data_IF_793178452124
#
_entry.id   IF_793178452124
#
_cell.length_a   1.000
_cell.length_b   1.000
_cell.length_c   1.000
_cell.angle_alpha   90.00
_cell.angle_beta   90.00
_cell.angle_gamma   90.00
#
_symmetry.space_group_name_H-M   'P 1'
#
loop_
_entity.id
_entity.type
_entity.pdbx_description
1 polymer ?
#
# COMPACT_ATOMS: atom_id res chain seq x y z
N UNK A 1 3.55 -20.21 27.37
CA UNK A 1 3.78 -19.23 26.46
C UNK A 1 5.48 -18.45 27.23
N UNK A 2 6.57 -18.73 26.01
CA UNK A 2 7.75 -18.13 26.27
C UNK A 2 7.64 -16.32 26.77
N UNK A 3 7.77 -16.33 27.99
CA UNK A 3 7.68 -14.78 27.86
C UNK A 3 9.15 -14.36 27.22
N UNK A 4 8.94 -13.43 26.13
CA UNK A 4 9.77 -12.78 25.11
C UNK A 4 10.32 -11.60 25.86
N UNK A 5 11.99 -11.33 25.76
CA UNK A 5 12.91 -10.56 26.52
C UNK A 5 12.51 -8.93 25.06
N UNK A 6 12.51 -7.82 25.39
CA UNK A 6 12.09 -6.11 25.11
C UNK A 6 13.13 -6.82 23.56
N UNK A 7 14.28 -7.26 23.09
CA UNK A 7 14.42 -6.87 21.64
C UNK A 7 13.97 -8.38 20.71
N UNK A 8 13.21 -9.63 21.50
CA UNK A 8 12.48 -10.70 20.56
C UNK A 8 11.19 -10.16 20.64
N UNK A 9 10.69 -9.50 21.48
CA UNK A 9 9.38 -8.42 21.51
C UNK A 9 9.51 -7.69 20.12
N UNK A 10 10.61 -6.92 20.08
CA UNK A 10 11.02 -5.94 18.96
C UNK A 10 10.89 -6.75 17.14
N UNK A 11 11.73 -7.94 17.42
CA UNK A 11 11.94 -8.65 16.50
C UNK A 11 10.49 -9.14 16.05
N UNK A 12 9.38 -9.79 16.93
CA UNK A 12 8.28 -9.92 16.53
C UNK A 12 7.53 -9.24 15.92
N UNK A 13 7.57 -7.46 16.61
CA UNK A 13 6.67 -6.53 16.17
C UNK A 13 6.99 -5.66 15.08
N UNK A 14 8.06 -6.48 14.45
CA UNK A 14 8.70 -6.31 13.17
C UNK A 14 10.06 -5.81 12.98
N UNK A 15 10.80 -4.93 13.88
CA UNK A 15 12.18 -5.39 13.83
C UNK A 15 12.68 -4.55 12.60
N UNK A 16 14.58 -4.57 12.45
CA UNK A 16 15.14 -4.57 11.06
C UNK A 16 14.14 -5.11 10.11
N UNK A 17 13.82 -5.98 9.56
CA UNK A 17 13.01 -6.67 9.31
C UNK A 17 11.97 -5.65 8.25
N UNK A 18 10.93 -5.25 9.19
CA UNK A 18 10.21 -4.26 8.93
C UNK A 18 10.59 -2.89 8.35
N UNK A 19 12.11 -2.41 8.33
CA UNK A 19 12.40 -1.34 8.27
C UNK A 19 13.16 -1.48 7.12
N UNK A 20 13.35 -3.01 6.57
CA UNK A 20 13.81 -2.91 5.10
C UNK A 20 13.06 -3.04 3.95
N UNK A 21 12.09 -4.18 4.36
CA UNK A 21 11.11 -4.41 3.73
C UNK A 21 9.87 -3.81 3.17
N UNK A 22 9.32 -3.22 4.20
CA UNK A 22 8.03 -2.21 3.79
C UNK A 22 8.68 -0.81 3.07
N UNK A 23 10.11 -0.24 2.57
CA UNK A 23 10.26 0.56 1.67
C UNK A 23 10.55 -0.59 0.16
N UNK A 24 11.02 -1.16 0.01
CA UNK A 24 10.97 -1.78 -1.03
C UNK A 24 9.76 -2.30 -1.63
N UNK A 25 8.10 -2.93 -0.57
CA UNK A 25 7.41 -3.12 -0.96
C UNK A 25 6.69 -1.94 -1.12
N UNK A 26 6.79 -0.67 -0.69
CA UNK A 26 6.32 1.02 -1.12
C UNK A 26 6.67 1.11 -2.67
N UNK A 27 7.90 1.43 -2.68
CA UNK A 27 8.86 0.99 -3.95
C UNK A 27 7.80 0.57 -5.42
N UNK A 28 7.81 -1.10 -4.69
CA UNK A 28 7.13 -2.08 -6.36
C UNK A 28 5.64 -1.56 -6.16
N UNK A 29 4.84 -0.77 -5.00
CA UNK A 29 3.42 -0.43 -5.06
C UNK A 29 3.39 0.95 -5.79
N UNK A 30 4.14 1.38 -5.22
CA UNK A 30 4.40 3.04 -6.07
C UNK A 30 4.63 2.86 -7.59
N UNK A 31 5.72 1.62 -8.41
CA UNK A 31 6.00 1.70 -9.75
C UNK A 31 4.58 0.61 -10.13
N UNK A 32 3.82 -0.09 -9.90
CA UNK A 32 2.65 -0.43 -10.16
C UNK A 32 1.68 0.73 -10.27
N UNK A 33 1.22 1.39 -9.41
CA UNK A 33 0.40 2.49 -9.72
C UNK A 33 0.24 3.54 -10.34
N UNK A 34 2.08 3.90 -11.03
CA UNK A 34 2.42 4.83 -11.98
C UNK A 34 1.19 4.08 -13.16
N UNK A 35 2.05 2.95 -13.39
CA UNK A 35 1.58 2.42 -14.51
C UNK A 35 0.15 2.44 -14.67
N UNK A 36 -0.87 2.14 -13.69
CA UNK A 36 -1.99 1.90 -13.41
C UNK A 36 -2.35 3.05 -13.91
N UNK A 37 -1.96 4.64 -13.41
CA UNK A 37 -2.31 5.55 -13.66
C UNK A 37 -1.77 6.34 -14.99
N UNK A 38 -0.64 6.01 -15.79
CA UNK A 38 -0.69 5.93 -16.86
C UNK A 38 -1.71 5.02 -17.65
N UNK A 39 -2.00 4.25 -17.73
CA UNK A 39 -3.03 3.22 -18.11
C UNK A 39 -4.56 4.13 -18.46
N UNK A 40 -4.90 4.86 -17.20
CA UNK A 40 -6.34 5.68 -16.51
C UNK A 40 -6.24 6.80 -17.54
N UNK A 41 -5.07 7.58 -17.88
CA UNK A 41 -4.70 8.82 -17.94
C UNK A 41 -4.66 8.59 -19.70
N UNK A 42 -4.42 7.54 -20.35
CA UNK A 42 -4.68 7.21 -21.92
C UNK A 42 -5.75 6.90 -22.29
N UNK A 43 -7.08 7.10 -21.22
CA UNK A 43 -8.61 7.37 -21.12
C UNK A 43 -9.07 8.05 -20.94
N UNK A 44 -7.99 9.23 -20.50
CA UNK A 44 -8.42 10.83 -19.86
C UNK A 44 -9.07 10.71 -18.66
N UNK A 45 -8.44 9.85 -17.90
CA UNK A 45 -9.25 9.37 -16.54
C UNK A 45 -8.15 9.79 -15.56
N UNK A 46 -8.62 10.76 -14.75
CA UNK A 46 -7.55 11.16 -13.36
C UNK A 46 -7.38 10.49 -12.46
N UNK A 47 -6.67 9.62 -12.14
CA UNK A 47 -6.20 8.98 -11.00
C UNK A 47 -5.04 9.06 -9.86
N UNK A 48 -4.95 8.18 -8.77
CA UNK A 48 -3.98 8.69 -7.75
C UNK A 48 -3.77 7.08 -7.55
N UNK A 49 -3.72 6.21 -8.28
CA UNK A 49 -3.14 4.83 -8.18
C UNK A 49 -1.85 4.91 -7.66
N UNK A 50 -0.61 5.69 -7.99
CA UNK A 50 0.44 5.43 -7.21
C UNK A 50 0.86 5.57 -5.76
N UNK A 51 -0.12 6.19 -5.15
CA UNK A 51 -0.02 6.66 -4.05
C UNK A 51 -0.86 5.69 -3.10
N UNK A 52 -2.18 4.67 -3.64
CA UNK A 52 -2.45 4.03 -3.08
C UNK A 52 -1.91 2.62 -2.86
N UNK A 53 -0.80 2.54 -4.52
CA UNK A 53 0.19 1.41 -4.50
C UNK A 53 1.00 1.40 -3.50
N UNK A 54 1.49 2.38 -3.60
CA UNK A 54 2.98 3.16 -2.24
C UNK A 54 2.22 2.49 -1.13
N UNK A 55 0.93 3.20 0.01
CA UNK A 55 0.46 2.14 0.71
C UNK A 55 0.51 1.42 1.07
N UNK A 56 -0.16 0.65 -0.26
CA UNK A 56 -0.60 -1.16 -0.14
C UNK A 56 0.59 -1.52 -0.10
N UNK A 57 1.66 -1.38 -1.04
CA UNK A 57 3.26 -1.95 -0.97
C UNK A 57 3.76 -1.78 -0.04
N UNK A 58 3.84 -0.58 0.55
CA UNK A 58 4.30 -0.65 2.26
C UNK A 58 3.58 -1.14 3.22
N UNK A 59 2.64 -1.15 3.57
CA UNK A 59 1.50 -2.33 4.55
C UNK A 59 2.18 -4.13 3.77
N UNK A 60 2.04 -4.66 2.87
CA UNK A 60 2.70 -5.80 2.37
C UNK A 60 4.00 -6.25 2.47
N UNK A 61 5.35 -5.06 2.14
CA UNK A 61 6.08 -5.44 2.79
C UNK A 61 6.09 -5.63 4.15
N UNK A 62 5.86 -4.38 4.41
CA UNK A 62 5.78 -4.44 6.46
C UNK A 62 5.60 -5.99 6.92
N UNK A 63 3.90 -6.23 5.94
CA UNK A 63 4.11 -8.16 6.76
C UNK A 63 4.78 -8.80 6.49
N UNK A 64 5.82 -8.68 5.44
CA UNK A 64 6.74 -9.75 4.88
C UNK A 64 7.66 -9.86 6.33
N UNK A 65 7.92 -8.50 6.78
CA UNK A 65 8.65 -7.86 7.79
C UNK A 65 8.36 -8.71 9.31
N UNK A 66 7.30 -8.92 9.16
CA UNK A 66 6.78 -9.37 10.60
C UNK A 66 6.70 -8.07 11.26
N UNK A 67 5.69 -7.20 10.41
CA UNK A 67 5.32 -6.14 11.33
C UNK A 67 4.24 -5.63 11.45
N UNK A 68 3.02 -6.45 11.94
CA UNK A 68 1.47 -6.67 11.70
C UNK A 68 0.87 -5.25 11.84
N UNK A 69 1.54 -4.02 12.54
CA UNK A 69 0.30 -3.05 12.90
C UNK A 69 0.78 -2.32 11.75
N UNK A 70 1.91 -2.10 11.64
CA UNK A 70 2.36 -1.35 9.97
C UNK A 70 2.02 -1.81 8.69
N UNK A 71 1.68 -3.09 8.96
CA UNK A 71 1.23 -4.03 7.58
C UNK A 71 -0.77 -3.25 6.95
N UNK A 72 -1.01 -4.14 8.73
CA UNK A 72 -2.79 -3.43 8.69
C UNK A 72 -2.98 -2.24 8.57
N UNK A 73 -2.33 -1.35 9.35
CA UNK A 73 -2.55 0.18 8.53
C UNK A 73 -2.44 0.53 6.99
N UNK A 74 -1.28 0.04 6.39
CA UNK A 74 -0.46 0.61 5.27
C UNK A 74 -1.49 -0.35 3.82
N UNK A 75 -1.80 -1.60 4.20
CA UNK A 75 -2.83 -2.48 3.05
C UNK A 75 -4.17 -1.77 3.60
N UNK A 76 -4.51 -1.48 4.94
CA UNK A 76 -6.40 -0.90 5.29
C UNK A 76 -6.33 0.54 4.39
N UNK A 77 -5.09 1.37 4.29
CA UNK A 77 -5.26 2.81 3.72
C UNK A 77 -5.37 2.64 2.36
N UNK A 78 -4.03 1.52 2.21
CA UNK A 78 -3.68 1.35 0.84
C UNK A 78 -5.26 0.67 -0.39
N UNK A 79 -6.18 0.17 0.27
CA UNK A 79 -7.38 -0.32 -0.12
C UNK A 79 -8.34 0.54 -0.26
N UNK A 80 -8.06 1.25 0.83
CA UNK A 80 -9.46 2.59 0.64
C UNK A 80 -8.94 3.42 -0.31
N UNK A 81 -7.93 3.79 -0.72
CA UNK A 81 -7.46 4.82 -2.01
C UNK A 81 -7.78 3.94 -2.80
N UNK A 82 -7.56 2.48 -3.35
CA UNK A 82 -8.05 1.69 -4.20
C UNK A 82 -9.36 2.08 -4.47
N UNK A 83 -10.05 1.83 -3.59
CA UNK A 83 -11.89 1.75 -3.81
C UNK A 83 -12.23 3.43 -3.69
N UNK A 84 -11.77 4.66 -3.19
CA UNK A 84 -11.67 5.94 -4.05
C UNK A 84 -11.41 6.23 -5.65
N UNK A 85 -10.21 5.66 -5.79
CA UNK A 85 -9.54 5.58 -7.48
C UNK A 85 -11.18 5.02 -7.88
N UNK A 86 -11.30 3.84 -7.56
CA UNK A 86 -12.37 3.18 -8.41
C UNK A 86 -13.91 3.99 -8.50
N UNK A 87 -14.58 4.87 -7.57
CA UNK A 87 -15.37 5.53 -7.59
C UNK A 87 -15.12 6.87 -8.01
N UNK A 88 -14.08 7.38 -8.37
CA UNK A 88 -13.36 8.79 -8.80
C UNK A 88 -13.79 8.48 -10.36
N UNK A 89 -13.34 6.79 -11.22
CA UNK A 89 -13.19 6.48 -12.45
C UNK A 89 -14.73 6.56 -12.59
N UNK A 90 -15.55 5.46 -12.06
CA UNK A 90 -17.56 5.50 -11.68
C UNK A 90 -17.68 7.11 -12.23
N UNK A 91 -17.48 8.34 -11.38
CA UNK A 91 -18.18 9.78 -11.24
C UNK A 91 -17.87 10.33 -12.46
N UNK A 92 -16.20 9.79 -13.02
CA UNK A 92 -15.56 10.76 -14.24
C UNK A 92 -16.68 9.95 -15.76
N UNK A 93 -16.83 8.62 -15.73
CA UNK A 93 -17.53 8.14 -16.91
C UNK A 93 -18.95 8.63 -17.18
N UNK A 94 -19.55 8.99 -15.74
CA UNK A 94 -20.93 8.96 -15.51
C UNK A 94 -21.45 10.69 -15.97
N UNK A 95 -19.84 11.65 -15.62
CA UNK A 95 -19.88 12.72 -16.56
C UNK A 95 -19.69 13.16 -18.08
N UNK A 96 -18.91 12.18 -18.55
CA UNK A 96 -19.15 11.80 -19.95
C UNK A 96 -20.61 11.60 -20.82
N UNK A 97 -21.74 11.05 -19.90
CA UNK A 97 -23.08 10.69 -20.37
C UNK A 97 -23.81 11.80 -20.58
#
# INVERSE_FOLDING_TARGET
>A
MKELNVQQTQEVAGGIFGFITAPIGAVMGFAIGTIVDAGCQAGNLKTSFKWAGLQLGAGIGAAVGIAPITATVGIGLGVVSLVNNKNSIEAQKAARV
#
